data_IF_637567933026
#
_entry.id   IF_637567933026
#
_cell.length_a   1.000
_cell.length_b   1.000
_cell.length_c   1.000
_cell.angle_alpha   90.00
_cell.angle_beta   90.00
_cell.angle_gamma   90.00
#
_symmetry.space_group_name_H-M   'P 1'
#
loop_
_entity.id
_entity.type
_entity.pdbx_description
1 polymer ?
#
# COMPACT_ATOMS: atom_id res chain seq x y z
N UNK A 1 0.29 -11.78 -11.36
CA UNK A 1 -0.84 -11.46 -11.45
C UNK A 1 -1.33 -11.12 -9.73
N UNK A 2 -2.40 -10.58 -9.27
CA UNK A 2 -2.82 -10.49 -7.97
C UNK A 2 -3.30 -12.38 -7.64
N UNK A 3 -2.92 -12.00 -6.15
CA UNK A 3 -3.31 -12.92 -5.79
C UNK A 3 -4.17 -13.01 -4.74
N UNK A 4 -5.97 -13.74 -3.91
CA UNK A 4 -6.30 -13.39 -3.32
C UNK A 4 -6.22 -15.14 -2.17
N UNK A 5 -5.95 -14.95 -0.93
CA UNK A 5 -5.90 -15.83 0.30
C UNK A 5 -6.77 -15.88 1.09
N UNK A 6 -7.43 -16.84 1.24
CA UNK A 6 -8.94 -16.64 2.22
C UNK A 6 -8.95 -16.55 3.94
N UNK A 7 -9.48 -15.48 4.49
CA UNK A 7 -9.34 -15.93 5.50
C UNK A 7 -9.92 -13.84 6.22
N UNK A 8 -10.49 -13.04 5.81
CA UNK A 8 -10.40 -11.94 5.46
C UNK A 8 -9.86 -11.68 4.31
N UNK A 9 -10.43 -10.60 3.57
CA UNK A 9 -9.93 -10.30 1.70
C UNK A 9 -8.78 -9.50 1.57
N UNK A 10 -7.04 -10.08 2.09
CA UNK A 10 -6.30 -9.71 1.53
C UNK A 10 -5.46 -10.22 0.12
N UNK A 11 -5.66 -8.96 -0.72
CA UNK A 11 -5.23 -9.16 -1.55
C UNK A 11 -3.39 -9.24 -1.97
N UNK A 12 -2.92 -9.93 -2.50
CA UNK A 12 -1.55 -9.58 -2.53
C UNK A 12 -1.21 -8.98 -4.13
N UNK A 13 -0.27 -8.33 -4.46
CA UNK A 13 0.45 -7.75 -5.63
C UNK A 13 1.70 -7.66 -5.61
N UNK A 14 2.31 -8.56 -6.38
CA UNK A 14 3.45 -8.83 -6.37
C UNK A 14 4.69 -7.76 -6.52
N UNK A 15 4.44 -6.56 -7.19
CA UNK A 15 4.91 -5.70 -6.60
C UNK A 15 4.28 -4.21 -7.19
N UNK A 16 4.50 -2.96 -7.28
CA UNK A 16 4.15 -1.91 -7.63
C UNK A 16 3.63 -1.52 -8.85
N UNK A 17 4.14 -2.03 -9.98
CA UNK A 17 3.99 -2.07 -11.33
C UNK A 17 2.39 -2.41 -11.28
N UNK A 18 1.99 -3.67 -11.22
CA UNK A 18 0.60 -4.11 -10.82
C UNK A 18 -0.15 -3.57 -10.16
N UNK A 19 -0.26 -2.90 -9.08
CA UNK A 19 -0.55 -2.17 -8.22
C UNK A 19 -1.07 -0.62 -8.71
N UNK A 20 -0.24 -0.14 -9.45
CA UNK A 20 -0.40 1.14 -10.52
C UNK A 20 -1.29 0.48 -11.81
N UNK A 21 -1.26 -0.65 -12.29
CA UNK A 21 -1.97 -0.81 -13.47
C UNK A 21 -3.60 -1.00 -13.26
N UNK A 22 -3.91 -1.38 -11.43
CA UNK A 22 -4.93 -1.52 -11.27
C UNK A 22 -5.91 0.01 -9.91
N UNK A 23 -5.07 0.58 -10.44
CA UNK A 23 -5.11 1.77 -9.11
C UNK A 23 -6.52 2.58 -8.88
N UNK A 24 -6.90 2.82 -10.62
CA UNK A 24 -8.84 3.28 -10.58
C UNK A 24 -9.63 2.00 -9.81
N UNK A 25 -9.50 0.97 -9.98
CA UNK A 25 -10.44 -0.20 -9.07
C UNK A 25 -10.41 -0.14 -8.29
N UNK A 26 -9.46 -0.09 -7.12
CA UNK A 26 -9.21 -0.43 -5.94
C UNK A 26 -10.32 0.33 -4.82
N UNK A 27 -10.49 -0.18 -4.43
CA UNK A 27 -11.49 0.20 -3.12
C UNK A 27 -10.79 1.11 -2.33
N UNK A 28 -11.51 2.24 -2.16
CA UNK A 28 -10.52 3.53 -1.82
C UNK A 28 -10.65 3.12 -0.16
N UNK A 29 -11.74 2.26 -0.02
CA UNK A 29 -11.78 2.09 2.11
C UNK A 29 -10.33 0.63 2.37
N UNK A 30 -9.82 0.31 1.79
CA UNK A 30 -9.07 -0.58 1.93
C UNK A 30 -7.41 0.02 1.79
N UNK A 31 -7.07 -0.81 2.85
CA UNK A 31 -5.29 -0.03 2.97
C UNK A 31 -4.36 -1.01 2.69
N UNK A 32 -3.21 0.16 2.23
CA UNK A 32 -2.18 -1.28 1.37
C UNK A 32 -0.77 -1.00 2.57
N UNK A 33 -0.39 -2.60 3.03
CA UNK A 33 1.19 -2.88 3.43
C UNK A 33 1.92 -3.31 3.00
N UNK A 34 3.18 -3.33 3.57
CA UNK A 34 4.30 -3.59 2.57
C UNK A 34 5.23 -4.06 3.83
N UNK A 35 6.44 -5.11 3.75
CA UNK A 35 7.42 -5.36 4.23
C UNK A 35 8.16 -3.89 4.34
N UNK A 36 8.33 -2.97 5.07
CA UNK A 36 9.36 -1.87 5.56
C UNK A 36 10.52 -1.94 4.62
N UNK A 37 11.41 -3.19 5.55
CA UNK A 37 12.92 -3.38 5.00
C UNK A 37 12.72 -3.55 3.73
N UNK A 38 12.02 -4.37 2.72
CA UNK A 38 11.90 -4.81 1.49
C UNK A 38 11.60 -3.51 1.03
N UNK A 39 10.35 -2.62 1.14
CA UNK A 39 10.10 -1.54 0.60
C UNK A 39 11.59 -0.41 0.39
N UNK A 40 12.11 -0.01 1.52
CA UNK A 40 13.27 0.56 1.43
C UNK A 40 14.40 0.11 0.99
N UNK A 41 14.77 -1.29 0.52
CA UNK A 41 15.94 -1.30 -0.22
C UNK A 41 15.24 -1.86 -2.01
N UNK A 42 13.99 -2.36 -2.05
CA UNK A 42 13.78 -3.07 -3.53
C UNK A 42 12.32 -2.38 -3.54
N UNK A 43 11.94 -1.20 -3.10
CA UNK A 43 10.60 -0.61 -3.86
C UNK A 43 10.16 -1.26 -4.54
N UNK A 44 10.89 -0.99 -5.74
CA UNK A 44 9.91 -2.03 -6.93
C UNK A 44 9.38 -3.33 -7.06
N UNK A 45 10.30 -3.87 -6.67
CA UNK A 45 10.05 -5.65 -6.60
C UNK A 45 8.96 -5.84 -4.91
N UNK A 46 8.72 -4.81 -4.45
CA UNK A 46 8.11 -5.33 -2.73
C UNK A 46 7.13 -5.63 -3.28
N UNK A 47 6.54 -6.74 -2.47
CA UNK A 47 5.05 -7.57 -2.53
C UNK A 47 4.25 -6.33 -1.88
N UNK A 48 3.24 -5.99 -2.17
CA UNK A 48 2.11 -4.70 -1.61
C UNK A 48 0.59 -5.76 -1.20
N UNK A 49 0.52 -5.78 0.25
CA UNK A 49 -0.64 -6.81 0.90
C UNK A 49 -1.84 -5.41 0.71
N UNK A 50 -3.15 -5.69 0.41
CA UNK A 50 -4.20 -5.00 0.49
C UNK A 50 -5.47 -5.66 1.11
N UNK A 51 -5.93 -5.03 1.96
CA UNK A 51 -7.27 -4.92 2.86
C UNK A 51 -7.48 -4.25 2.85
N UNK A 52 -8.86 -5.04 2.15
CA UNK A 52 -10.20 -4.31 1.44
C UNK A 52 -11.34 -4.08 2.52
N UNK A 53 -11.61 -2.16 2.86
CA UNK A 53 -12.92 -2.33 3.49
C UNK A 53 -12.19 -2.51 5.02
N UNK A 54 -13.30 -2.21 6.14
CA UNK A 54 -13.13 -2.02 7.18
C UNK A 54 -12.16 -3.37 8.05
N UNK A 55 -11.99 -4.09 7.20
CA UNK A 55 -11.02 -5.79 7.87
C UNK A 55 -10.18 -5.33 8.56
N UNK A 56 -9.68 -3.92 8.30
CA UNK A 56 -8.06 -4.41 9.67
C UNK A 56 -9.01 -3.43 10.72
N UNK A 57 -9.90 -3.23 11.04
CA UNK A 57 -10.53 -3.04 12.00
C UNK A 57 -11.17 -3.54 12.79
N UNK A 58 -11.62 -4.84 12.05
CA UNK A 58 -12.12 -6.25 12.78
C UNK A 58 -11.12 -7.54 13.25
N UNK A 59 -10.21 -7.62 12.87
CA UNK A 59 -9.24 -8.65 13.08
C UNK A 59 -7.91 -7.71 13.59
N UNK A 60 -7.65 -7.50 14.72
CA UNK A 60 -6.58 -6.29 15.74
C UNK A 60 -5.60 -7.94 16.64
N UNK A 61 -3.88 -7.48 16.04
CA UNK A 61 -3.57 -7.96 17.44
C UNK A 61 -3.75 -7.14 18.60
N UNK A 62 -2.74 -7.86 19.44
CA UNK A 62 -2.51 -6.62 21.16
C UNK A 62 -1.82 -5.40 20.65
N UNK A 63 -1.61 -4.85 19.55
CA UNK A 63 -0.91 -3.96 19.12
C UNK A 63 -1.52 -2.94 18.56
N UNK A 64 -2.75 -3.48 17.80
CA UNK A 64 -3.46 -2.59 17.29
C UNK A 64 -3.44 -2.37 15.89
N UNK A 65 -2.68 -3.83 15.33
CA UNK A 65 -2.34 -4.11 14.03
C UNK A 65 -2.95 -5.28 13.45
N UNK A 66 -3.46 -5.22 12.38
CA UNK A 66 -4.04 -6.49 11.21
C UNK A 66 -3.91 -7.39 11.81
N UNK A 67 -4.02 -8.67 11.77
CA UNK A 67 -3.18 -9.68 11.77
C UNK A 67 -3.09 -10.24 10.73
N UNK A 68 -3.50 -10.07 10.14
CA UNK A 68 -3.66 -10.66 8.49
C UNK A 68 -1.87 -10.11 7.87
N UNK A 69 -1.83 -8.55 8.39
CA UNK A 69 -0.57 -7.93 8.06
C UNK A 69 0.35 -8.22 8.57
N UNK A 70 0.19 -8.42 10.21
CA UNK A 70 1.11 -8.85 11.11
C UNK A 70 1.95 -10.71 11.26
N UNK A 71 0.71 -11.52 10.44
CA UNK A 71 1.34 -12.40 9.82
C UNK A 71 2.17 -12.81 8.51
N UNK A 72 1.94 -11.37 7.80
CA UNK A 72 3.10 -11.14 6.62
C UNK A 72 4.46 -10.32 6.88
N UNK A 73 4.87 -10.13 8.10
CA UNK A 73 5.90 -9.16 8.54
C UNK A 73 5.40 -7.76 7.67
N UNK A 74 4.20 -7.48 7.15
CA UNK A 74 3.79 -5.94 6.60
C UNK A 74 3.20 -5.00 7.76
N UNK A 75 3.37 -4.16 7.51
CA UNK A 75 3.22 -2.88 8.14
C UNK A 75 2.49 -1.79 7.12
N UNK A 76 1.98 -0.71 7.86
CA UNK A 76 1.21 0.43 6.75
C UNK A 76 1.95 0.92 6.29
N UNK A 77 1.54 1.03 4.78
CA UNK A 77 2.28 2.14 3.75
C UNK A 77 1.33 2.93 3.52
N UNK A 78 0.01 3.10 3.04
CA UNK A 78 -0.92 3.99 2.73
C UNK A 78 -2.36 3.56 2.83
N UNK A 79 -3.15 4.76 2.89
CA UNK A 79 -4.70 4.41 2.54
C UNK A 79 -5.30 4.82 1.11
N UNK A 80 -5.84 3.28 0.83
CA UNK A 80 -5.95 3.22 -0.64
C UNK A 80 -6.75 4.76 -1.40
N UNK A 81 -7.55 5.29 -0.89
CA UNK A 81 -7.45 6.81 -0.88
C UNK A 81 -6.76 7.58 -1.45
N UNK A 82 -5.60 7.64 -0.07
CA UNK A 82 -4.62 8.88 -0.80
C UNK A 82 -3.31 8.00 -1.39
N UNK A 83 -3.47 6.47 -1.99
CA UNK A 83 -2.47 5.97 -2.62
C UNK A 83 -3.08 6.74 -4.25
N UNK A 84 -4.39 6.47 -4.22
CA UNK A 84 -5.14 6.83 -5.46
C UNK A 84 -4.64 8.46 -5.64
N UNK A 85 -4.98 9.14 -5.05
CA UNK A 85 -4.52 10.56 -4.89
C UNK A 85 -3.26 11.17 -5.50
N UNK A 86 -2.35 10.16 -4.94
CA UNK A 86 -0.51 10.76 -5.24
C UNK A 86 -0.72 10.16 -6.90
N UNK A 87 -1.35 8.76 -7.18
CA UNK A 87 -0.84 7.96 -8.52
C UNK A 87 -1.51 8.70 -9.48
N UNK A 88 -3.20 9.68 -9.04
CA UNK A 88 -3.43 10.53 -10.02
C UNK A 88 -2.68 11.91 -10.55
N UNK A 89 -2.45 12.31 -9.32
CA UNK A 89 -1.53 13.31 -8.80
C UNK A 89 0.15 13.59 -10.00
N UNK A 90 0.46 12.12 -9.78
CA UNK A 90 1.60 11.90 -10.85
C UNK A 90 1.50 11.64 -12.06
N UNK A 91 0.55 11.24 -12.44
CA UNK A 91 0.16 10.80 -13.94
C UNK A 91 -0.79 12.15 -14.56
N UNK A 92 -1.27 13.06 -13.77
CA UNK A 92 -1.37 14.64 -14.11
C UNK A 92 -0.06 15.85 -14.42
N UNK A 93 0.89 15.50 -13.90
CA UNK A 93 1.72 16.18 -14.17
C UNK A 93 2.69 15.98 -15.09
N UNK A 94 3.16 14.32 -14.52
CA UNK A 94 3.59 13.43 -15.67
C UNK A 94 2.73 12.21 -16.30
N UNK A 95 2.88 12.37 -17.07
CA UNK A 95 1.52 11.33 -17.39
C UNK A 95 2.82 10.04 -18.52
N UNK A 96 3.88 10.27 -18.30
CA UNK A 96 4.68 9.20 -19.39
C UNK A 96 5.88 9.11 -18.05
N UNK A 97 5.42 8.74 -16.62
CA UNK A 97 5.91 8.33 -15.40
C UNK A 97 6.58 6.87 -15.26
N UNK A 98 7.52 6.74 -14.87
CA UNK A 98 7.88 5.08 -14.70
C UNK A 98 7.70 5.17 -13.31
N UNK A 99 7.94 3.29 -12.72
CA UNK A 99 7.48 3.20 -11.45
C UNK A 99 8.59 4.18 -10.99
N UNK A 100 9.36 3.90 -10.88
CA UNK A 100 10.71 4.85 -10.00
C UNK A 100 10.13 6.29 -9.40
N UNK A 101 9.25 6.80 -10.46
CA UNK A 101 7.99 8.36 -10.22
C UNK A 101 7.25 8.19 -9.33
N UNK A 102 6.72 6.91 -9.30
CA UNK A 102 5.77 6.65 -8.49
C UNK A 102 6.29 6.60 -6.68
N UNK A 103 7.52 5.29 -7.31
CA UNK A 103 7.85 5.22 -5.51
C UNK A 103 7.92 6.56 -5.18
N UNK A 104 9.17 7.28 -5.62
CA UNK A 104 9.28 8.72 -5.15
C UNK A 104 8.20 9.70 -4.84
N UNK A 105 7.21 9.60 -5.50
CA UNK A 105 5.79 10.46 -4.81
C UNK A 105 5.11 9.95 -3.49
N UNK A 106 5.13 8.24 -3.70
CA UNK A 106 5.12 7.62 -2.18
C UNK A 106 5.78 7.75 -1.43
N UNK A 107 7.30 7.64 -1.37
CA UNK A 107 7.46 8.17 -0.29
C UNK A 107 7.80 9.27 -0.09
N UNK A 108 7.90 10.38 -0.87
CA UNK A 108 8.01 11.57 -0.46
C UNK A 108 6.70 12.35 0.07
N UNK A 109 5.34 11.79 -0.05
CA UNK A 109 4.20 11.84 0.74
C UNK A 109 4.88 11.43 2.13
N UNK A 110 4.93 9.52 2.53
CA UNK A 110 5.46 9.08 3.90
C UNK A 110 5.75 10.01 4.79
N UNK A 111 6.92 10.62 3.81
CA UNK A 111 8.32 11.51 4.72
C UNK A 111 7.70 12.89 5.28
N UNK A 112 6.59 13.50 4.64
CA UNK A 112 5.58 14.85 4.75
C UNK A 112 4.43 14.62 5.46
N UNK A 113 4.09 13.44 5.39
CA UNK A 113 3.05 12.89 6.30
C UNK A 113 3.11 13.10 7.87
N UNK A 114 2.99 14.19 8.18
CA UNK A 114 3.36 14.50 9.89
C UNK A 114 2.15 13.82 10.89
N UNK A 115 0.95 13.11 10.10
CA UNK A 115 0.24 12.39 10.77
C UNK A 115 0.78 11.23 11.87
N UNK A 116 1.38 10.33 11.03
CA UNK A 116 1.99 9.27 11.11
C UNK A 116 3.08 8.91 12.33
N UNK A 117 3.76 9.52 12.70
CA UNK A 117 5.28 9.83 13.00
C UNK A 117 4.85 9.36 14.38
N UNK A 118 4.90 8.17 15.05
CA UNK A 118 5.23 7.93 16.45
C UNK A 118 6.24 8.69 17.09
N UNK A 119 6.00 9.48 18.05
CA UNK A 119 7.16 10.15 18.61
C UNK A 119 7.15 9.43 20.19
#
# INVERSE_FOLDING_TARGET
MAEKKWGGEMVVYENLDILISEFKSLDKFGTLFVNRVQWARYPADAQIFLLVGDDELEDLNDQGCPVLAAENDAEYLLDVELFQSVVELQIEKMPDSAVSDFIFSINYYLENDDFYAPH
#
